data_IF_236498697208
#
_entry.id   IF_236498697208
#
_cell.length_a   1.000
_cell.length_b   1.000
_cell.length_c   1.000
_cell.angle_alpha   90.00
_cell.angle_beta   90.00
_cell.angle_gamma   90.00
#
_symmetry.space_group_name_H-M   'P 1'
#
loop_
_entity.id
_entity.type
_entity.pdbx_description
1 polymer ?
#
# COMPACT_ATOMS: atom_id res chain seq x y z
N UNK A 1 -2.73 -30.42 4.38
CA UNK A 1 -2.26 -30.36 5.91
C UNK A 1 -3.57 -29.23 6.29
N UNK A 2 -4.29 -29.25 7.39
CA UNK A 2 -4.79 -28.07 7.76
C UNK A 2 -4.51 -27.63 8.74
N UNK A 3 -3.73 -28.46 10.03
CA UNK A 3 -2.56 -27.27 10.60
C UNK A 3 -1.13 -28.18 11.00
N UNK A 4 -0.58 -27.33 11.44
CA UNK A 4 0.92 -27.76 11.67
C UNK A 4 1.36 -26.80 13.01
N UNK A 5 1.94 -27.92 13.70
CA UNK A 5 2.16 -27.75 15.29
C UNK A 5 4.31 -27.22 14.98
N UNK A 6 4.83 -26.38 14.62
CA UNK A 6 6.38 -26.45 14.45
C UNK A 6 6.94 -25.50 15.41
N UNK A 7 6.32 -25.89 17.04
CA UNK A 7 6.81 -25.08 18.12
C UNK A 7 8.01 -25.43 18.73
N UNK A 8 8.33 -26.73 18.46
CA UNK A 8 9.63 -27.72 18.98
C UNK A 8 10.54 -27.74 17.93
N UNK A 9 10.42 -27.16 16.93
CA UNK A 9 11.64 -26.19 15.75
C UNK A 9 12.79 -25.80 16.61
N UNK A 10 14.08 -25.82 16.44
CA UNK A 10 15.16 -25.21 16.96
C UNK A 10 15.54 -24.36 15.87
N UNK A 11 14.78 -22.87 15.68
CA UNK A 11 15.33 -21.64 14.85
C UNK A 11 16.18 -20.83 15.32
N UNK A 12 16.98 -21.18 16.34
CA UNK A 12 17.67 -20.24 16.90
C UNK A 12 19.37 -19.74 16.07
N UNK A 13 19.21 -20.85 14.98
CA UNK A 13 20.84 -20.90 13.94
C UNK A 13 20.07 -19.82 12.73
N UNK A 14 18.55 -20.02 12.26
CA UNK A 14 18.07 -19.53 11.21
C UNK A 14 18.39 -18.29 10.90
N UNK A 15 18.63 -18.11 9.44
CA UNK A 15 18.77 -16.73 9.13
C UNK A 15 17.70 -15.93 8.02
N UNK A 16 17.39 -17.11 7.23
CA UNK A 16 16.29 -17.11 6.21
C UNK A 16 15.48 -18.11 6.48
N UNK A 17 13.90 -17.59 6.43
CA UNK A 17 12.80 -17.83 6.62
C UNK A 17 12.00 -17.60 5.43
N UNK A 18 12.46 -17.45 4.56
CA UNK A 18 11.85 -16.95 2.98
C UNK A 18 11.08 -18.59 2.81
N UNK A 19 9.59 -18.14 1.88
CA UNK A 19 9.09 -19.51 1.49
C UNK A 19 8.81 -20.78 2.58
N UNK A 20 8.66 -20.32 3.74
CA UNK A 20 9.02 -21.67 4.51
C UNK A 20 7.53 -22.44 4.61
N UNK A 21 6.30 -21.45 4.17
CA UNK A 21 4.75 -22.17 4.32
C UNK A 21 4.31 -21.53 3.30
N UNK A 22 5.59 -21.47 2.01
CA UNK A 22 4.46 -21.06 0.70
C UNK A 22 3.54 -22.02 0.35
N UNK A 23 2.49 -21.73 0.12
CA UNK A 23 1.31 -22.05 -0.77
C UNK A 23 0.68 -23.41 0.19
N UNK A 24 0.96 -22.94 1.79
CA UNK A 24 0.32 -23.58 2.43
C UNK A 24 -1.17 -23.16 2.32
N UNK A 25 -2.03 -23.13 1.41
CA UNK A 25 -3.52 -23.00 1.34
C UNK A 25 -4.43 -23.25 2.18
N UNK A 26 -4.27 -24.37 2.71
CA UNK A 26 -5.03 -25.42 3.30
C UNK A 26 -5.29 -25.22 4.88
N UNK A 27 -3.72 -24.51 5.60
CA UNK A 27 -3.53 -24.58 6.28
C UNK A 27 -4.37 -23.40 7.19
N UNK A 28 -5.45 -23.73 8.74
CA UNK A 28 -6.50 -23.00 9.20
C UNK A 28 -5.50 -22.77 10.60
N UNK A 29 -4.50 -23.42 10.90
CA UNK A 29 -3.83 -22.79 12.08
C UNK A 29 -2.09 -23.12 12.02
N UNK A 30 -1.81 -22.58 12.73
CA UNK A 30 -0.23 -23.10 12.94
C UNK A 30 0.58 -22.01 13.96
N UNK A 31 1.41 -22.93 14.69
CA UNK A 31 2.38 -22.41 15.74
C UNK A 31 3.28 -22.15 16.00
N UNK A 32 3.70 -20.78 16.10
CA UNK A 32 5.04 -20.02 15.77
C UNK A 32 5.26 -19.74 17.48
N UNK A 33 4.96 -20.14 18.15
CA UNK A 33 4.94 -19.27 19.88
C UNK A 33 6.53 -19.60 20.42
N UNK A 34 7.14 -20.45 19.77
CA UNK A 34 8.46 -20.77 20.38
C UNK A 34 9.60 -20.48 19.15
N UNK A 35 9.63 -19.77 18.13
CA UNK A 35 10.20 -19.25 17.17
C UNK A 35 11.11 -18.09 17.74
N UNK A 36 12.69 -18.67 17.64
CA UNK A 36 13.63 -17.56 17.98
C UNK A 36 14.20 -16.75 16.18
N UNK A 37 13.84 -15.70 16.15
CA UNK A 37 14.24 -15.52 15.03
C UNK A 37 14.98 -13.88 15.28
N UNK A 38 15.85 -13.55 16.15
CA UNK A 38 17.08 -13.07 16.37
C UNK A 38 17.57 -12.99 15.11
N UNK A 39 18.07 -13.80 14.80
CA UNK A 39 19.56 -13.88 13.42
C UNK A 39 18.54 -14.22 12.09
N UNK A 40 17.27 -13.62 12.36
CA UNK A 40 16.68 -13.73 10.99
C UNK A 40 16.66 -12.36 10.17
N UNK A 41 17.26 -12.47 8.77
CA UNK A 41 17.86 -11.10 8.01
C UNK A 41 16.55 -11.53 6.81
N UNK A 42 15.94 -12.50 6.23
CA UNK A 42 14.99 -12.71 5.27
C UNK A 42 13.63 -13.51 5.56
N UNK A 43 12.61 -13.36 5.12
CA UNK A 43 11.26 -13.21 5.59
C UNK A 43 10.44 -13.08 4.57
N UNK A 44 10.58 -12.90 2.95
CA UNK A 44 9.87 -12.85 1.35
C UNK A 44 8.71 -14.48 1.39
N UNK A 45 7.74 -13.50 1.20
CA UNK A 45 6.92 -14.91 0.53
C UNK A 45 6.56 -15.90 1.96
N UNK A 46 7.33 -15.77 3.21
CA UNK A 46 6.73 -16.61 4.30
C UNK A 46 5.49 -17.62 4.31
N UNK A 47 4.60 -16.55 4.32
CA UNK A 47 2.86 -17.47 4.38
C UNK A 47 2.12 -17.00 2.95
N UNK A 48 2.92 -16.55 2.05
CA UNK A 48 2.58 -16.55 0.40
C UNK A 48 1.26 -17.50 0.24
N UNK A 49 -0.16 -17.04 0.08
CA UNK A 49 -1.04 -18.02 -0.25
C UNK A 49 -1.11 -19.15 0.70
N UNK A 50 -0.93 -18.18 1.80
CA UNK A 50 -1.67 -19.30 3.14
C UNK A 50 -3.18 -18.52 3.77
N UNK A 51 -3.75 -19.04 2.53
CA UNK A 51 -5.36 -18.49 1.89
C UNK A 51 -6.73 -18.79 3.25
N UNK A 52 -6.25 -20.23 3.58
CA UNK A 52 -7.28 -20.36 5.10
C UNK A 52 -6.99 -19.81 6.22
N UNK A 53 -5.72 -19.24 6.44
CA UNK A 53 -5.39 -18.91 7.84
C UNK A 53 -6.11 -18.01 8.57
N UNK A 54 -6.74 -18.18 9.71
CA UNK A 54 -7.66 -16.88 10.22
C UNK A 54 -6.95 -16.06 11.44
N UNK A 55 -5.74 -17.02 11.73
CA UNK A 55 -5.43 -16.27 13.00
C UNK A 55 -3.85 -16.54 13.12
N UNK A 56 -3.12 -15.72 13.12
CA UNK A 56 -1.53 -15.73 13.41
C UNK A 56 -0.46 -14.71 14.50
N UNK A 57 0.05 -15.58 15.17
CA UNK A 57 1.00 -15.07 16.04
C UNK A 57 2.34 -14.61 16.01
N UNK A 58 2.42 -13.87 15.47
CA UNK A 58 4.10 -13.06 14.97
C UNK A 58 4.38 -12.05 16.02
N UNK A 59 3.49 -11.51 16.86
CA UNK A 59 3.75 -10.38 17.84
C UNK A 59 4.98 -10.35 18.23
N UNK A 60 5.83 -11.77 19.04
CA UNK A 60 7.12 -11.94 19.28
C UNK A 60 8.28 -12.18 18.53
N UNK A 61 8.06 -12.06 17.22
CA UNK A 61 8.95 -11.99 16.07
C UNK A 61 10.37 -10.68 16.53
N UNK A 62 11.37 -11.19 16.60
CA UNK A 62 12.26 -9.77 16.50
C UNK A 62 12.66 -9.61 14.99
N UNK A 63 12.61 -8.89 14.67
CA UNK A 63 12.68 -8.46 12.62
C UNK A 63 13.81 -7.26 12.51
N UNK A 64 14.38 -6.93 14.08
CA UNK A 64 15.47 -6.28 13.98
C UNK A 64 16.58 -6.23 12.65
N UNK A 65 16.78 -7.37 12.74
CA UNK A 65 17.91 -8.26 11.33
C UNK A 65 17.39 -8.03 9.94
N UNK A 66 15.85 -8.24 9.83
CA UNK A 66 15.27 -8.58 8.36
C UNK A 66 15.26 -7.24 7.39
N UNK A 67 15.87 -7.15 6.11
CA UNK A 67 15.84 -6.68 5.11
C UNK A 67 15.35 -6.95 3.72
N UNK A 68 14.19 -7.99 4.18
CA UNK A 68 13.72 -8.44 2.81
C UNK A 68 12.37 -8.51 3.53
N UNK A 69 11.04 -8.27 3.22
CA UNK A 69 9.56 -8.53 3.68
C UNK A 69 8.71 -8.83 2.64
N UNK A 70 9.60 -8.76 1.55
CA UNK A 70 7.96 -8.57 0.16
C UNK A 70 6.98 -10.30 -0.02
N UNK A 71 6.33 -9.95 -0.13
CA UNK A 71 5.14 -10.71 -0.15
C UNK A 71 5.28 -11.75 1.18
N UNK A 72 5.13 -11.22 2.57
CA UNK A 72 5.25 -12.04 4.01
C UNK A 72 4.19 -12.73 4.37
N UNK A 73 3.00 -11.62 3.39
CA UNK A 73 1.70 -12.30 4.01
C UNK A 73 0.46 -12.38 2.43
N UNK A 74 1.36 -12.04 1.48
CA UNK A 74 0.25 -12.19 0.47
C UNK A 74 -0.80 -13.42 0.22
N UNK A 75 -1.96 -12.68 -0.29
CA UNK A 75 -2.98 -13.99 0.23
C UNK A 75 -2.95 -14.83 1.28
N UNK A 76 -3.26 -13.78 2.38
CA UNK A 76 -3.57 -14.54 3.42
C UNK A 76 -5.10 -14.19 3.88
N UNK A 77 -5.94 -14.69 2.47
CA UNK A 77 -7.13 -13.59 2.30
C UNK A 77 -7.99 -13.82 3.57
N UNK A 78 -7.84 -14.66 4.74
CA UNK A 78 -8.60 -15.07 5.64
C UNK A 78 -8.29 -14.59 6.77
N UNK A 79 -6.84 -14.14 7.00
CA UNK A 79 -6.42 -13.27 8.05
C UNK A 79 -7.21 -12.07 8.62
N UNK A 80 -8.07 -12.02 9.74
CA UNK A 80 -8.71 -10.73 10.05
C UNK A 80 -7.76 -9.87 10.99
N UNK A 81 -6.97 -10.13 11.62
CA UNK A 81 -6.04 -9.31 12.31
C UNK A 81 -4.33 -9.83 12.65
N UNK A 82 -3.69 -8.61 12.67
CA UNK A 82 -2.14 -9.08 12.76
C UNK A 82 -1.89 -8.39 13.61
N UNK A 83 -0.94 -8.52 14.95
CA UNK A 83 -0.49 -7.49 15.53
C UNK A 83 0.78 -7.88 15.50
N UNK A 84 1.53 -6.25 14.62
CA UNK A 84 3.38 -6.36 14.42
C UNK A 84 3.32 -5.12 14.84
N UNK A 85 3.32 -4.39 16.40
CA UNK A 85 3.31 -3.62 16.77
C UNK A 85 5.00 -3.70 17.89
N UNK A 86 5.23 -4.89 17.40
CA UNK A 86 6.77 -4.95 17.91
C UNK A 86 7.70 -5.32 17.08
N UNK A 87 7.28 -5.02 15.40
CA UNK A 87 8.06 -5.20 14.40
C UNK A 87 9.29 -3.99 14.58
N UNK A 88 10.69 -4.73 14.42
CA UNK A 88 11.33 -2.95 13.84
C UNK A 88 11.85 -3.77 12.31
N UNK A 89 11.33 -2.64 11.24
CA UNK A 89 11.39 -2.10 10.32
C UNK A 89 12.95 -1.45 10.00
N UNK A 90 13.48 -1.00 10.24
CA UNK A 90 14.51 0.38 10.38
C UNK A 90 15.36 0.04 9.43
N UNK A 91 15.77 -1.54 8.97
CA UNK A 91 16.47 -2.32 8.15
C UNK A 91 15.87 -2.81 6.83
N UNK A 92 14.63 -2.69 6.45
CA UNK A 92 13.52 -3.15 5.85
C UNK A 92 13.95 -2.29 4.59
N UNK A 93 14.52 -2.71 3.03
CA UNK A 93 14.53 -2.31 1.86
C UNK A 93 12.92 -2.65 1.13
N UNK A 94 12.78 -3.97 1.07
CA UNK A 94 11.72 -4.23 0.33
C UNK A 94 10.28 -4.52 1.09
N UNK A 95 9.20 -4.09 0.91
CA UNK A 95 7.79 -4.04 1.54
C UNK A 95 6.90 -4.52 0.27
N UNK A 96 7.35 -4.98 -1.02
CA UNK A 96 6.75 -5.19 -2.07
C UNK A 96 5.69 -6.22 -1.83
N UNK A 97 4.15 -6.23 -2.16
CA UNK A 97 3.14 -6.72 -2.14
C UNK A 97 2.77 -7.75 -0.31
N UNK A 98 3.55 -7.00 0.47
CA UNK A 98 3.42 -7.65 1.90
C UNK A 98 1.87 -8.10 2.26
N UNK A 99 0.88 -7.23 2.12
CA UNK A 99 -0.48 -7.69 2.63
C UNK A 99 -1.34 -7.54 1.16
N UNK A 100 -0.84 -8.16 -0.07
CA UNK A 100 -1.09 -7.85 -0.90
C UNK A 100 -2.40 -9.22 -0.96
N UNK A 101 -3.97 -8.63 -1.23
CA UNK A 101 -4.96 -10.09 -1.25
C UNK A 101 -5.24 -10.31 -0.01
N UNK A 102 -5.02 -9.35 0.95
CA UNK A 102 -5.14 -9.79 2.84
C UNK A 102 -6.73 -8.94 3.03
N UNK A 103 -7.73 -9.89 2.01
CA UNK A 103 -9.34 -9.39 1.69
C UNK A 103 -10.22 -9.47 3.43
N UNK A 104 -9.66 -9.97 4.13
CA UNK A 104 -10.17 -9.78 5.72
C UNK A 104 -9.91 -9.18 6.84
N UNK A 105 -8.46 -8.50 6.30
CA UNK A 105 -8.09 -7.55 7.48
C UNK A 105 -8.66 -6.20 7.18
N UNK A 106 -9.45 -5.87 8.41
CA UNK A 106 -9.91 -4.46 8.70
C UNK A 106 -9.25 -3.50 9.28
N UNK A 107 -8.08 -3.66 9.90
CA UNK A 107 -7.26 -2.70 9.92
C UNK A 107 -5.62 -3.11 10.82
N UNK A 108 -5.02 -2.48 10.57
CA UNK A 108 -3.40 -2.38 11.25
C UNK A 108 -2.83 -1.11 11.30
N UNK A 109 -2.09 -1.55 12.50
CA UNK A 109 -1.26 -0.60 13.17
C UNK A 109 -0.12 -0.63 12.56
N UNK A 110 0.57 0.21 11.89
CA UNK A 110 1.90 0.23 11.23
C UNK A 110 2.59 1.23 11.95
N UNK A 111 2.17 2.24 12.95
CA UNK A 111 2.55 3.75 13.25
C UNK A 111 3.84 3.70 13.57
N UNK A 112 4.72 2.85 14.36
CA UNK A 112 5.50 2.32 15.02
C UNK A 112 6.53 1.56 13.88
N UNK A 113 6.48 1.88 12.31
CA UNK A 113 6.99 1.41 11.65
C UNK A 113 8.17 2.23 11.00
N UNK A 114 9.33 1.98 10.89
CA UNK A 114 10.49 3.27 10.75
C UNK A 114 10.64 2.40 8.58
N UNK A 115 9.88 3.72 8.03
CA UNK A 115 10.06 3.36 6.75
C UNK A 115 11.59 3.93 5.54
N UNK A 116 12.45 4.41 6.64
CA UNK A 116 13.26 5.46 5.74
C UNK A 116 14.35 4.63 4.57
N UNK A 117 14.37 3.92 5.16
CA UNK A 117 14.95 2.38 4.59
C UNK A 117 14.49 2.00 3.46
N UNK A 118 12.84 2.09 3.27
CA UNK A 118 11.97 1.12 2.14
C UNK A 118 12.58 2.15 0.38
N UNK A 119 12.89 1.37 -0.50
CA UNK A 119 12.71 1.62 -1.65
C UNK A 119 11.59 1.05 -2.44
N UNK A 120 11.06 -0.01 -1.91
CA UNK A 120 9.63 -0.72 -2.67
C UNK A 120 8.60 -0.39 -1.82
N UNK A 121 7.56 0.02 -2.38
CA UNK A 121 6.13 -0.42 -1.61
C UNK A 121 5.14 -0.72 -2.75
N UNK A 122 5.28 -1.57 -4.18
CA UNK A 122 4.60 -1.99 -5.10
C UNK A 122 3.36 -3.16 -4.34
N UNK A 123 2.27 -2.93 -4.69
CA UNK A 123 0.91 -3.34 -4.40
C UNK A 123 1.11 -3.48 -2.88
N UNK A 124 1.53 -2.84 -1.82
CA UNK A 124 1.67 -3.50 -0.74
C UNK A 124 0.20 -3.57 -0.33
N UNK A 125 -0.79 -3.01 -0.16
CA UNK A 125 -1.51 -3.10 -0.12
C UNK A 125 -3.03 -3.49 -0.75
N UNK A 126 -2.34 -4.09 -1.73
CA UNK A 126 -3.66 -4.51 -3.46
C UNK A 126 -4.14 -5.18 -2.69
N UNK A 127 -5.76 -5.10 -3.23
CA UNK A 127 -6.67 -6.21 -2.86
C UNK A 127 -7.32 -6.36 -1.18
N UNK A 128 -6.71 -5.29 0.11
CA UNK A 128 -7.25 -5.06 1.13
C UNK A 128 -8.53 -4.99 1.22
N UNK A 129 -9.59 -5.33 0.43
CA UNK A 129 -10.73 -4.76 0.39
C UNK A 129 -11.59 -4.49 1.60
N UNK A 130 -11.26 -5.39 2.53
CA UNK A 130 -11.90 -4.89 3.79
C UNK A 130 -11.19 -3.95 4.51
N UNK A 131 -9.93 -3.38 4.34
CA UNK A 131 -9.20 -2.41 5.28
C UNK A 131 -9.78 -0.96 5.12
N UNK A 132 -10.67 -0.81 6.44
CA UNK A 132 -10.98 0.70 6.39
C UNK A 132 -10.19 1.86 7.07
N UNK A 133 -9.09 1.90 7.75
CA UNK A 133 -7.90 2.39 8.32
C UNK A 133 -6.93 2.24 7.96
N UNK A 134 -5.67 3.15 7.82
CA UNK A 134 -4.43 3.13 8.41
C UNK A 134 -3.88 4.55 8.45
N UNK A 135 -3.06 4.23 9.78
CA UNK A 135 -2.08 5.48 9.81
C UNK A 135 -1.04 5.42 9.47
N UNK A 136 -0.69 6.13 8.57
CA UNK A 136 0.80 5.97 7.57
C UNK A 136 1.50 7.52 7.81
N UNK A 137 0.70 8.56 8.63
CA UNK A 137 1.29 9.72 8.58
C UNK A 137 2.84 10.05 9.24
N UNK A 138 3.27 8.71 9.79
CA UNK A 138 4.76 8.52 10.24
C UNK A 138 5.80 8.32 9.22
N UNK A 139 5.34 8.16 8.13
CA UNK A 139 6.12 7.31 6.88
C UNK A 139 7.07 8.19 6.38
N UNK A 140 8.04 7.68 6.27
CA UNK A 140 9.29 8.11 5.44
C UNK A 140 9.61 7.66 4.22
N UNK A 141 8.91 8.42 3.50
CA UNK A 141 8.79 7.87 1.44
C UNK A 141 10.11 8.44 0.96
N UNK A 142 10.66 8.98 1.31
CA UNK A 142 12.16 10.03 0.97
C UNK A 142 12.78 8.77 -0.44
N UNK A 143 12.55 7.61 0.12
CA UNK A 143 13.36 6.39 -0.52
C UNK A 143 12.88 5.39 -1.47
N UNK A 144 11.25 5.96 -1.66
CA UNK A 144 10.34 5.25 -2.52
C UNK A 144 10.27 5.51 -3.70
N UNK A 145 10.62 4.50 -4.74
CA UNK A 145 10.85 4.85 -6.04
C UNK A 145 9.82 4.31 -6.98
N UNK A 146 9.05 3.48 -6.32
CA UNK A 146 7.35 2.41 -6.88
C UNK A 146 6.39 2.03 -5.64
N UNK A 147 5.97 3.01 -6.68
CA UNK A 147 4.39 2.59 -5.83
C UNK A 147 3.20 2.09 -6.47
N UNK A 148 3.70 1.88 -7.33
CA UNK A 148 2.75 0.81 -8.57
C UNK A 148 1.77 -0.20 -7.85
N UNK A 149 0.20 -0.06 -8.30
CA UNK A 149 -1.01 -0.32 -7.19
C UNK A 149 -0.90 -0.28 -6.04
N UNK A 150 -0.37 0.40 -4.84
CA UNK A 150 -0.03 0.21 -4.23
C UNK A 150 -1.14 0.02 -2.92
N UNK A 151 -2.69 1.06 -2.83
CA UNK A 151 -4.12 0.59 -2.63
C UNK A 151 -4.62 0.57 -3.83
N UNK A 152 -4.56 -0.27 -4.69
CA UNK A 152 -5.69 -0.83 -5.84
C UNK A 152 -6.68 -2.00 -5.19
N UNK A 153 -7.69 -1.51 -5.22
CA UNK A 153 -8.86 -2.64 -4.50
C UNK A 153 -8.97 -2.27 -3.26
N UNK A 154 -8.57 -1.49 -2.32
CA UNK A 154 -8.86 -0.87 -1.14
C UNK A 154 -10.38 -0.21 -1.31
N UNK A 155 -11.61 -0.97 -1.35
CA UNK A 155 -12.75 -0.68 -1.33
C UNK A 155 -13.24 0.00 -0.29
N UNK A 156 -12.91 -0.78 0.56
CA UNK A 156 -13.66 0.38 2.15
C UNK A 156 -12.53 1.30 2.57
N UNK A 157 -11.62 1.46 2.40
CA UNK A 157 -10.93 2.23 2.69
C UNK A 157 -11.29 3.92 2.81
N UNK A 158 -11.07 4.43 3.83
CA UNK A 158 -11.64 6.26 3.90
C UNK A 158 -10.15 6.71 4.11
N UNK A 159 -10.15 7.96 3.87
CA UNK A 159 -9.17 8.92 3.67
C UNK A 159 -8.39 8.42 4.33
N UNK A 160 -7.13 8.73 3.50
CA UNK A 160 -5.60 7.97 4.51
C UNK A 160 -4.82 9.46 5.08
N UNK A 161 -3.71 9.63 5.59
CA UNK A 161 -3.19 11.25 5.75
C UNK A 161 -1.54 10.44 4.89
N UNK A 162 -1.72 11.09 3.56
CA UNK A 162 -0.58 10.63 3.11
C UNK A 162 0.55 11.86 2.44
N UNK A 163 0.03 13.42 3.24
CA UNK A 163 0.10 14.81 2.79
C UNK A 163 1.28 15.07 3.23
N UNK A 164 2.45 14.50 4.21
CA UNK A 164 3.58 14.39 4.51
C UNK A 164 4.56 13.12 3.84
N UNK A 165 4.06 12.91 2.62
CA UNK A 165 5.05 11.29 2.12
C UNK A 165 5.97 12.71 1.28
N UNK A 166 7.39 12.22 1.05
CA UNK A 166 8.02 12.79 -0.08
C UNK A 166 8.02 11.45 -1.06
N UNK A 167 7.58 11.99 -2.14
CA UNK A 167 7.76 11.52 -3.40
C UNK A 167 8.45 11.52 -4.34
N UNK A 168 9.51 12.60 -4.41
CA UNK A 168 10.63 12.84 -5.62
C UNK A 168 10.75 11.59 -6.24
N UNK A 169 11.31 10.91 -5.42
CA UNK A 169 11.77 9.12 -6.20
C UNK A 169 10.90 8.41 -6.78
N UNK A 170 9.62 8.69 -6.79
CA UNK A 170 8.64 8.17 -6.96
C UNK A 170 8.62 8.25 -8.76
N UNK A 171 8.68 6.61 -9.43
CA UNK A 171 8.61 7.25 -11.36
C UNK A 171 7.70 6.11 -11.44
N UNK A 172 6.97 5.39 -10.50
CA UNK A 172 5.38 4.81 -11.06
C UNK A 172 4.52 4.91 -10.17
N UNK A 173 3.56 5.43 -10.65
CA UNK A 173 2.05 5.57 -9.22
C UNK A 173 1.22 5.03 -10.47
N UNK A 174 0.99 4.19 -11.30
CA UNK A 174 0.16 3.58 -12.08
C UNK A 174 -1.33 2.33 -11.01
N UNK A 175 -2.05 2.76 -11.34
CA UNK A 175 -3.17 2.44 -10.46
C UNK A 175 -3.18 2.70 -9.17
N UNK A 176 -2.40 3.20 -8.63
CA UNK A 176 -1.95 3.46 -6.94
C UNK A 176 -3.27 3.28 -5.88
N UNK A 177 -4.27 4.74 -6.27
CA UNK A 177 -5.93 4.26 -5.77
C UNK A 177 -7.19 3.60 -6.40
N UNK A 178 -6.50 2.70 -7.76
CA UNK A 178 -7.68 2.10 -8.47
C UNK A 178 -8.24 1.31 -7.99
N UNK A 179 -9.70 1.57 -8.07
CA UNK A 179 -10.90 1.00 -7.13
C UNK A 179 -11.38 1.29 -6.08
N UNK A 180 -10.22 2.58 -5.20
CA UNK A 180 -10.67 2.78 -3.52
C UNK A 180 -11.93 3.49 -3.56
N UNK A 181 -13.21 3.05 -3.58
CA UNK A 181 -14.68 3.42 -4.21
C UNK A 181 -15.27 4.25 -3.03
N UNK A 182 -14.62 3.83 -1.75
CA UNK A 182 -14.98 4.50 -0.16
C UNK A 182 -14.48 5.92 -0.23
N UNK A 183 -12.83 6.11 -0.64
CA UNK A 183 -11.83 7.39 -0.88
C UNK A 183 -13.07 8.61 -1.28
N UNK A 184 -13.13 9.93 -0.28
CA UNK A 184 -13.91 10.67 -0.49
C UNK A 184 -13.17 12.05 -0.72
N UNK A 185 -11.55 12.26 -0.24
CA UNK A 185 -11.05 12.99 -0.47
C UNK A 185 -9.22 12.44 -0.19
N UNK A 186 -8.07 12.99 -0.94
CA UNK A 186 -7.35 13.07 -0.60
C UNK A 186 -6.43 14.37 -0.52
N UNK A 187 -5.36 14.61 0.35
CA UNK A 187 -4.59 15.53 0.24
C UNK A 187 -3.02 14.72 -0.18
N UNK A 188 -2.56 15.47 -0.84
CA UNK A 188 -1.40 15.41 -1.87
C UNK A 188 -0.55 16.48 -1.94
N UNK A 189 -0.83 17.75 -1.06
CA UNK A 189 -0.46 18.65 -1.24
C UNK A 189 1.05 19.03 -1.02
N UNK A 190 1.92 17.79 -0.32
CA UNK A 190 3.10 17.68 0.07
C UNK A 190 3.87 17.01 -1.33
N UNK A 191 3.23 16.28 -2.12
CA UNK A 191 4.00 15.53 -3.37
C UNK A 191 4.58 16.05 -4.49
N UNK A 192 5.92 15.41 -4.47
CA UNK A 192 6.59 16.16 -5.52
C UNK A 192 6.57 15.22 -6.36
N UNK A 193 5.68 14.93 -7.87
CA UNK A 193 5.69 14.02 -8.63
C UNK A 193 6.58 14.29 -9.99
N UNK A 194 7.66 15.37 -10.03
CA UNK A 194 8.15 15.71 -10.91
C UNK A 194 8.56 14.43 -11.71
N UNK A 195 9.08 13.02 -11.31
CA UNK A 195 9.74 11.87 -11.74
C UNK A 195 8.87 10.94 -11.81
N UNK A 196 7.40 11.14 -11.73
CA UNK A 196 6.85 9.99 -12.10
C UNK A 196 6.45 9.78 -13.54
N UNK A 197 6.37 8.77 -14.22
CA UNK A 197 6.24 8.65 -15.61
C UNK A 197 5.10 8.11 -16.45
N UNK A 198 4.57 7.52 -15.01
CA UNK A 198 3.23 6.22 -15.04
C UNK A 198 2.69 6.91 -14.23
N UNK A 199 0.92 7.31 -14.31
CA UNK A 199 -0.11 8.09 -13.83
C UNK A 199 -1.03 7.23 -14.08
N UNK A 200 -1.08 6.69 -15.36
CA UNK A 200 -2.11 5.90 -16.08
C UNK A 200 -3.22 5.18 -14.34
N UNK A 201 -4.42 5.06 -15.07
CA UNK A 201 -5.66 4.73 -14.04
C UNK A 201 -5.38 4.95 -12.48
N UNK A 202 -4.86 6.28 -11.76
CA UNK A 202 -4.06 6.32 -10.55
C UNK A 202 -5.48 5.82 -9.60
N UNK A 203 -6.74 7.01 -10.07
CA UNK A 203 -7.97 7.28 -9.45
C UNK A 203 -8.84 6.63 -10.51
N UNK A 204 -8.41 5.66 -11.25
CA UNK A 204 -9.40 4.78 -11.89
C UNK A 204 -11.01 4.15 -10.80
N UNK A 205 -12.14 4.56 -11.34
CA UNK A 205 -13.24 3.93 -10.67
C UNK A 205 -13.28 4.72 -9.04
N UNK A 206 -12.46 5.80 -8.68
CA UNK A 206 -12.57 6.15 -7.09
C UNK A 206 -14.58 7.19 -7.38
N UNK A 207 -15.19 6.21 -7.12
CA UNK A 207 -16.86 6.92 -7.38
C UNK A 207 -17.39 7.68 -5.95
N UNK A 208 -16.62 7.93 -5.01
CA UNK A 208 -16.86 8.70 -3.88
C UNK A 208 -15.83 9.97 -3.59
N UNK A 209 -14.83 10.02 -4.68
CA UNK A 209 -13.55 10.79 -4.75
C UNK A 209 -14.05 12.03 -4.76
N UNK A 210 -14.45 13.03 -4.56
CA UNK A 210 -15.48 14.13 -4.93
C UNK A 210 -13.99 15.57 -5.04
N UNK A 211 -12.94 15.61 -4.06
CA UNK A 211 -11.95 16.56 -3.75
C UNK A 211 -10.16 15.74 -3.74
N UNK A 212 -9.55 16.38 -4.74
CA UNK A 212 -7.70 15.84 -4.36
C UNK A 212 -7.10 17.34 -4.33
N UNK A 213 -6.40 17.36 -3.49
CA UNK A 213 -5.86 18.50 -2.72
C UNK A 213 -4.05 18.27 -3.46
N UNK A 214 -3.56 19.39 -3.79
CA UNK A 214 -2.12 19.34 -4.48
C UNK A 214 -1.56 20.65 -4.14
N UNK A 215 0.07 20.49 -4.01
CA UNK A 215 0.71 21.94 -3.53
C UNK A 215 1.37 21.94 -5.05
N UNK A 216 2.73 22.69 -4.76
CA UNK A 216 3.15 23.16 -5.95
C UNK A 216 4.32 22.63 -6.53
N UNK A 217 4.74 20.99 -6.07
CA UNK A 217 5.30 19.88 -6.33
C UNK A 217 4.75 18.65 -7.17
N UNK A 218 3.54 19.48 -7.19
CA UNK A 218 2.33 18.67 -8.24
C UNK A 218 2.49 18.40 -9.82
N UNK A 219 2.98 17.90 -10.81
CA UNK A 219 4.13 18.04 -11.91
C UNK A 219 3.06 16.29 -12.95
N UNK A 220 2.90 16.91 -13.78
CA UNK A 220 2.37 15.81 -14.96
C UNK A 220 3.19 16.07 -16.22
N UNK A 221 4.00 17.14 -16.05
CA UNK A 221 5.61 16.73 -17.53
C UNK A 221 6.14 15.84 -18.23
N UNK A 222 6.18 15.06 -16.95
CA UNK A 222 7.23 13.81 -17.07
C UNK A 222 5.84 12.36 -17.28
N UNK A 223 5.12 12.82 -17.29
CA UNK A 223 4.20 11.53 -17.36
C UNK A 223 3.18 11.01 -18.57
N UNK A 224 4.57 10.02 -19.66
CA UNK A 224 4.05 10.20 -20.67
C UNK A 224 2.95 8.86 -20.92
N UNK A 225 2.81 8.53 -19.66
CA UNK A 225 1.27 7.52 -19.77
C UNK A 225 0.23 7.90 -18.61
N UNK A 226 -1.14 8.27 -18.95
CA UNK A 226 -2.14 8.54 -18.11
C UNK A 226 -3.08 8.43 -18.23
N UNK A 227 -3.18 7.68 -19.31
CA UNK A 227 -4.81 7.51 -20.13
C UNK A 227 -5.47 6.74 -18.60
N UNK A 228 -6.87 7.15 -18.74
CA UNK A 228 -7.92 6.55 -17.69
C UNK A 228 -7.74 6.93 -16.13
N UNK A 229 -6.87 8.64 -15.96
CA UNK A 229 -6.22 8.51 -14.51
C UNK A 229 -7.46 8.46 -13.52
N UNK A 230 -8.63 9.36 -14.11
CA UNK A 230 -10.19 9.91 -13.43
C UNK A 230 -11.27 8.83 -13.87
N UNK A 231 -11.07 8.36 -14.85
CA UNK A 231 -12.11 7.65 -15.20
C UNK A 231 -13.39 6.54 -14.27
N UNK A 232 -14.18 7.22 -13.97
CA UNK A 232 -15.14 7.01 -13.20
C UNK A 232 -15.36 7.36 -11.91
N UNK A 233 -14.94 8.69 -11.84
CA UNK A 233 -14.65 9.47 -10.82
C UNK A 233 -15.75 10.48 -10.83
N UNK A 234 -16.99 10.14 -10.83
CA UNK A 234 -17.77 11.16 -11.28
C UNK A 234 -18.18 11.65 -10.28
N UNK A 235 -17.53 12.05 -9.19
CA UNK A 235 -17.93 13.22 -8.14
C UNK A 235 -16.86 14.12 -8.14
N UNK A 236 -16.05 13.94 -8.89
CA UNK A 236 -14.82 14.50 -8.51
C UNK A 236 -15.10 16.25 -9.01
N UNK A 237 -14.81 16.97 -8.42
CA UNK A 237 -14.96 18.97 -8.93
C UNK A 237 -13.53 18.94 -8.61
N UNK A 238 -13.05 20.05 -8.72
CA UNK A 238 -11.99 20.45 -8.73
C UNK A 238 -12.51 22.48 -7.67
N UNK A 239 -11.22 23.00 -7.52
CA UNK A 239 -11.77 23.81 -6.22
C UNK A 239 -12.49 25.41 -6.88
N UNK A 240 -12.58 25.61 -8.05
CA UNK A 240 -13.65 26.21 -8.88
C UNK A 240 -14.57 25.99 -9.85
N UNK A 241 -14.92 24.64 -9.15
CA UNK A 241 -16.13 23.87 -9.76
C UNK A 241 -16.34 23.86 -10.96
N UNK A 242 -15.14 22.88 -11.34
CA UNK A 242 -14.89 22.29 -12.60
C UNK A 242 -15.41 21.01 -12.65
N UNK A 243 -16.34 20.53 -12.73
CA UNK A 243 -17.10 19.12 -12.36
C UNK A 243 -16.40 17.71 -13.77
N UNK A 244 -16.56 16.98 -12.62
CA UNK A 244 -15.72 15.52 -13.93
C UNK A 244 -16.73 15.74 -15.03
N UNK A 245 -15.62 15.09 -16.10
CA UNK A 245 -16.03 15.05 -17.78
C UNK A 245 -15.36 13.64 -18.22
N UNK A 246 -16.19 13.09 -18.29
CA UNK A 246 -16.03 11.82 -18.99
C UNK A 246 -15.04 11.66 -20.34
N UNK A 247 -15.38 13.17 -21.16
CA UNK A 247 -13.78 13.77 -21.88
C UNK A 247 -12.55 14.15 -21.69
N UNK A 248 -12.34 13.97 -20.47
CA UNK A 248 -11.23 14.36 -19.92
C UNK A 248 -10.84 13.65 -18.77
N UNK A 249 -10.07 12.08 -18.99
CA UNK A 249 -10.15 11.39 -17.68
C UNK A 249 -8.78 11.12 -17.45
N UNK A 250 -7.68 11.66 -18.56
CA UNK A 250 -6.38 11.71 -18.44
C UNK A 250 -5.63 12.74 -17.87
N UNK A 251 -4.40 12.87 -18.14
CA UNK A 251 -3.51 14.22 -17.43
C UNK A 251 -3.80 15.32 -17.65
N UNK A 252 -4.78 15.83 -18.50
CA UNK A 252 -5.09 16.94 -19.06
C UNK A 252 -5.93 18.23 -17.92
N UNK A 253 -6.34 17.32 -17.14
CA UNK A 253 -7.28 17.84 -16.05
C UNK A 253 -6.62 17.75 -14.69
N UNK A 254 -5.47 16.64 -14.77
CA UNK A 254 -4.32 16.71 -13.53
C UNK A 254 -4.20 17.62 -12.65
N UNK A 255 -4.77 18.90 -12.70
CA UNK A 255 -4.01 20.25 -12.24
C UNK A 255 -5.21 20.89 -11.28
N UNK A 256 -4.07 22.07 -10.94
CA UNK A 256 -5.11 22.86 -10.23
C UNK A 256 -6.12 23.90 -10.91
N UNK A 257 -7.58 23.62 -10.40
CA UNK A 257 -8.70 24.22 -11.23
C UNK A 257 -8.59 25.62 -11.42
N UNK A 258 -8.68 26.42 -12.58
CA UNK A 258 -8.29 27.50 -13.03
C UNK A 258 -9.94 28.53 -13.02
N UNK A 259 -10.74 27.33 -12.80
CA UNK A 259 -11.78 27.68 -13.11
C UNK A 259 -12.44 27.56 -15.01
N UNK A 260 -13.27 28.33 -15.61
CA UNK A 260 -13.40 28.46 -17.26
C UNK A 260 -12.45 28.62 -17.65
N UNK A 261 -11.45 29.18 -17.66
CA UNK A 261 -10.34 29.42 -18.22
C UNK A 261 -8.99 28.60 -18.03
N UNK A 262 -9.05 27.89 -17.01
CA UNK A 262 -8.12 26.75 -16.63
C UNK A 262 -8.43 25.50 -16.20
N UNK A 263 -9.40 24.34 -16.75
CA UNK A 263 -10.09 23.74 -15.71
C UNK A 263 -9.38 22.65 -15.47
N UNK A 264 -9.56 21.92 -14.21
CA UNK A 264 -8.89 21.14 -13.96
C UNK A 264 -10.09 20.49 -12.26
N UNK A 265 -9.20 19.51 -12.01
CA UNK A 265 -9.76 18.38 -11.14
C UNK A 265 -9.13 18.48 -9.60
N UNK A 266 -8.33 19.54 -9.01
CA UNK A 266 -7.33 19.61 -8.15
C UNK A 266 -7.82 20.93 -7.31
N UNK A 267 -8.08 21.01 -6.08
CA UNK A 267 -8.12 21.94 -4.77
C UNK A 267 -6.65 22.30 -4.69
N UNK A 268 -6.53 23.41 -4.72
CA UNK A 268 -4.94 24.16 -4.19
C UNK A 268 -4.82 23.86 -2.32
#
# INVERSE_FOLDING_TARGET
LTSLDVSSWNTAAVTNIGDVFYGCGKLTSLSLSKWNTDKVTQMHYIFYNCSSLKALDVSKWNTAGVTDMEGTFYNCSSLTSLDLSGWNTGKVRNMSHMFNSCGSLTSLDLSSWDTSGVNNMKSMFYGCVSLTSLDLSSWDTGKVSNMYCMFRGCKKLEPIDVSSWNTAAVTNMFCMFYECVNLTSLDLSGWNTGSVTDMSHMFFNCGKLASVYVGSGWNTDNASISGNMFLQCKKLTGGKGTSYDDGHTDKSYARIDGGTENPGYFTD
#
